data_IF_117403667319
#
_entry.id   IF_117403667319
#
_cell.length_a   1.000
_cell.length_b   1.000
_cell.length_c   1.000
_cell.angle_alpha   90.00
_cell.angle_beta   90.00
_cell.angle_gamma   90.00
#
_symmetry.space_group_name_H-M   'P 1'
#
loop_
_entity.id
_entity.type
_entity.pdbx_description
1 polymer ?
#
# COMPACT_ATOMS: atom_id res chain seq x y z
N UNK A 1 14.11 -7.49 1.44
CA UNK A 1 13.74 -7.61 0.30
C UNK A 1 12.42 -7.80 0.11
N UNK A 2 10.98 -7.18 0.10
CA UNK A 2 9.99 -7.36 -0.24
C UNK A 2 9.48 -7.97 -1.87
N UNK A 3 9.69 -9.05 -1.99
CA UNK A 3 9.44 -9.69 -3.31
C UNK A 3 7.98 -9.18 -3.97
N UNK A 4 7.54 -8.54 -4.87
CA UNK A 4 6.59 -8.24 -5.73
C UNK A 4 5.48 -9.13 -5.85
N UNK A 5 4.85 -9.68 -5.13
CA UNK A 5 3.40 -10.99 -5.23
C UNK A 5 2.37 -10.45 -5.97
N UNK A 6 1.62 -10.98 -6.50
CA UNK A 6 0.12 -10.68 -6.88
C UNK A 6 -1.02 -10.90 -6.23
N UNK A 7 -1.95 -10.10 -6.00
CA UNK A 7 -2.80 -10.27 -4.41
C UNK A 7 -4.12 -10.31 -5.36
N UNK A 8 -4.75 -11.40 -5.02
CA UNK A 8 -6.38 -11.78 -5.95
C UNK A 8 -7.31 -11.72 -5.04
N UNK A 9 -7.37 -11.67 -3.64
CA UNK A 9 -8.25 -11.55 -2.69
C UNK A 9 -8.05 -10.66 -1.74
N UNK A 10 -9.12 -10.21 -1.37
CA UNK A 10 -9.12 -9.35 0.11
C UNK A 10 -8.82 -9.41 0.91
N UNK A 11 -8.66 -11.32 1.47
CA UNK A 11 -7.65 -11.57 2.32
C UNK A 11 -6.29 -11.35 2.27
N UNK A 12 -5.73 -11.47 0.47
CA UNK A 12 -4.36 -11.91 0.75
C UNK A 12 -3.43 -10.30 0.29
N UNK A 13 -4.69 -9.48 0.61
CA UNK A 13 -4.26 -7.78 0.89
C UNK A 13 -4.37 -7.55 2.15
N UNK A 14 -5.06 -8.09 3.54
CA UNK A 14 -4.91 -7.79 4.22
C UNK A 14 -3.66 -8.78 4.98
N UNK A 15 -3.15 -10.11 4.60
CA UNK A 15 -2.22 -10.32 5.25
C UNK A 15 -0.70 -10.18 5.21
N UNK A 16 -0.88 -9.15 3.70
CA UNK A 16 0.31 -8.98 3.00
C UNK A 16 0.74 -7.27 3.52
N UNK A 17 -0.15 -6.46 3.94
CA UNK A 17 -0.22 -5.55 4.86
C UNK A 17 0.42 -5.53 6.17
N UNK A 18 -0.55 -6.54 6.67
CA UNK A 18 -0.29 -6.73 8.27
C UNK A 18 1.27 -7.19 7.85
N UNK A 19 1.84 -8.04 7.27
CA UNK A 19 2.96 -8.74 6.81
C UNK A 19 3.84 -7.42 7.27
N UNK A 20 3.93 -6.78 6.12
CA UNK A 20 4.40 -5.29 5.95
C UNK A 20 4.71 -4.25 6.95
N UNK A 21 3.41 -4.13 7.53
CA UNK A 21 3.62 -3.46 9.06
C UNK A 21 4.60 -3.98 9.86
N UNK A 22 4.53 -5.34 9.95
CA UNK A 22 5.24 -5.96 11.04
C UNK A 22 6.81 -5.62 10.99
N UNK A 23 7.85 -5.82 9.40
CA UNK A 23 8.59 -5.81 9.13
C UNK A 23 8.68 -4.27 9.50
N UNK A 24 7.79 -3.12 8.88
CA UNK A 24 8.26 -1.75 9.56
C UNK A 24 8.62 -1.41 10.31
N UNK A 25 7.63 -2.31 11.63
CA UNK A 25 7.69 -1.70 12.83
C UNK A 25 6.58 -0.62 13.03
N UNK A 26 6.72 0.00 14.29
CA UNK A 26 5.69 1.24 14.69
C UNK A 26 7.60 2.62 13.86
N UNK A 27 6.49 3.50 13.70
CA UNK A 27 7.35 4.71 13.80
C UNK A 27 8.38 5.15 14.99
N UNK A 28 9.84 5.41 14.70
CA UNK A 28 10.11 5.79 16.51
C UNK A 28 9.09 7.19 17.08
N UNK A 29 9.42 7.84 18.12
CA UNK A 29 8.72 8.09 18.72
C UNK A 29 9.39 9.95 17.74
N UNK A 30 10.41 10.02 17.32
CA UNK A 30 10.90 11.54 16.74
C UNK A 30 10.84 11.44 15.23
N UNK A 31 9.83 10.43 14.45
CA UNK A 31 9.93 10.42 13.38
C UNK A 31 9.23 11.49 12.55
N UNK A 32 8.71 12.28 13.35
CA UNK A 32 7.67 13.40 12.66
C UNK A 32 9.01 14.69 12.68
N UNK A 33 9.52 14.88 13.94
CA UNK A 33 10.50 15.73 14.27
C UNK A 33 11.82 15.59 13.22
N UNK A 34 11.92 14.36 12.73
CA UNK A 34 12.95 13.93 12.04
C UNK A 34 13.10 14.70 10.17
N UNK A 35 11.59 14.29 10.35
CA UNK A 35 11.32 14.33 8.88
C UNK A 35 11.38 15.89 8.30
N UNK A 36 10.83 16.59 9.40
CA UNK A 36 10.35 17.93 9.75
C UNK A 36 11.76 18.50 9.17
N UNK A 37 12.45 18.14 10.44
CA UNK A 37 14.50 18.86 10.75
C UNK A 37 14.92 18.68 9.37
N UNK A 38 14.68 17.54 8.28
CA UNK A 38 15.89 16.90 7.27
C UNK A 38 15.16 17.00 5.97
N UNK A 39 13.79 17.90 6.16
CA UNK A 39 12.90 18.21 4.89
C UNK A 39 12.93 16.65 4.32
N UNK A 40 12.72 15.74 4.65
CA UNK A 40 12.09 15.07 3.93
C UNK A 40 10.07 14.71 4.10
N UNK A 41 10.00 13.83 3.16
CA UNK A 41 8.49 13.03 3.03
C UNK A 41 8.63 11.24 3.24
N UNK A 42 7.50 11.18 3.73
CA UNK A 42 7.79 9.43 3.90
C UNK A 42 5.88 9.47 2.97
N UNK A 43 5.85 8.37 2.03
CA UNK A 43 4.94 8.09 1.45
C UNK A 43 4.85 6.69 1.25
N UNK A 44 3.66 6.32 1.40
CA UNK A 44 3.09 5.12 0.97
C UNK A 44 1.93 5.21 -0.49
N UNK A 45 2.77 4.18 -1.55
CA UNK A 45 2.13 3.70 -2.46
C UNK A 45 1.51 2.48 -2.93
N UNK A 46 0.36 2.10 -2.94
CA UNK A 46 -0.44 0.28 -3.36
C UNK A 46 -0.70 0.83 -4.55
N UNK A 47 -0.43 -0.11 -5.60
CA UNK A 47 -1.45 -0.26 -6.88
C UNK A 47 -1.89 -1.57 -6.90
N UNK A 48 -3.38 -1.57 -6.89
CA UNK A 48 -4.15 -2.22 -6.63
C UNK A 48 -4.53 -2.45 -8.89
N UNK A 49 -4.36 -3.83 -9.09
CA UNK A 49 -4.38 -3.97 -10.63
C UNK A 49 -5.77 -4.94 -10.61
N UNK A 50 -7.10 -5.03 -11.10
CA UNK A 50 -8.21 -5.32 -10.97
C UNK A 50 -8.83 -5.71 -12.80
N UNK A 51 -9.61 -6.46 -12.58
CA UNK A 51 -10.10 -6.94 -13.81
C UNK A 51 -11.74 -6.04 -13.60
N UNK A 52 -12.42 -4.97 -14.83
CA UNK A 52 -13.67 -4.28 -14.80
C UNK A 52 -14.29 -5.54 -13.62
N UNK A 53 -15.22 -4.76 -12.78
CA UNK A 53 -16.43 -5.37 -11.49
C UNK A 53 -15.70 -5.74 -11.10
N UNK A 54 -13.91 -5.80 -10.83
CA UNK A 54 -13.46 -6.45 -9.24
C UNK A 54 -13.79 -4.96 -8.43
N UNK A 55 -14.17 -5.94 -7.07
CA UNK A 55 -13.76 -5.12 -6.18
C UNK A 55 -12.38 -4.52 -5.73
N UNK A 56 -12.34 -3.26 -5.36
CA UNK A 56 -10.66 -2.96 -4.92
C UNK A 56 -11.38 -3.11 -3.05
N UNK A 57 -9.49 -3.42 -3.05
CA UNK A 57 -9.26 -3.91 -1.37
C UNK A 57 -9.68 -2.72 -0.34
N UNK A 58 -10.25 -3.10 0.61
CA UNK A 58 -10.37 -1.91 1.86
C UNK A 58 -9.50 -2.05 2.87
N UNK A 59 -8.72 -1.15 3.22
CA UNK A 59 -8.15 -0.94 4.25
C UNK A 59 -9.02 -1.26 5.47
N UNK A 60 -8.26 -2.12 6.46
CA UNK A 60 -9.00 -2.15 8.36
C UNK A 60 -8.82 -0.30 8.56
N UNK A 61 -9.18 -0.32 9.16
CA UNK A 61 -9.00 1.04 10.47
C UNK A 61 -7.79 0.87 10.60
N UNK A 62 -7.64 0.05 11.36
CA UNK A 62 -6.09 -0.19 11.52
C UNK A 62 -4.81 -0.45 10.53
N UNK A 63 -5.24 -0.62 9.57
CA UNK A 63 -4.04 -0.58 8.92
C UNK A 63 -4.11 1.07 8.21
N UNK A 64 -4.84 1.59 8.23
CA UNK A 64 -5.50 3.34 7.75
C UNK A 64 -4.81 3.67 8.60
N UNK A 65 -5.23 3.63 10.40
CA UNK A 65 -4.12 4.29 11.14
C UNK A 65 -2.76 4.54 11.09
N UNK A 66 -2.42 3.09 11.09
CA UNK A 66 -0.75 2.83 10.72
C UNK A 66 -0.25 3.35 9.80
N UNK A 67 -0.48 3.37 8.38
CA UNK A 67 -0.20 4.30 7.54
C UNK A 67 -0.08 5.93 8.12
N UNK A 68 -1.18 6.58 8.71
CA UNK A 68 -1.15 7.37 8.83
C UNK A 68 -0.20 8.31 9.94
N UNK A 69 0.21 7.37 11.14
CA UNK A 69 1.34 7.03 11.81
C UNK A 69 2.48 7.60 11.34
N UNK A 70 3.04 7.39 10.10
CA UNK A 70 3.75 7.56 9.50
C UNK A 70 4.15 8.85 8.85
N UNK A 71 3.11 9.86 9.12
CA UNK A 71 2.46 11.41 8.26
C UNK A 71 2.98 11.01 6.50
N UNK A 72 2.52 9.75 6.35
CA UNK A 72 2.18 9.21 4.96
C UNK A 72 1.18 9.43 3.98
N UNK A 73 1.78 9.99 3.04
CA UNK A 73 0.55 10.27 1.55
C UNK A 73 0.39 8.38 1.60
N UNK A 74 -1.24 8.17 1.31
CA UNK A 74 -1.87 7.01 1.07
C UNK A 74 -2.34 7.64 -0.58
N UNK A 75 -1.97 6.60 -1.69
CA UNK A 75 -2.90 7.01 -2.97
C UNK A 75 -2.47 5.20 -3.59
N UNK A 76 -3.85 5.46 -3.96
CA UNK A 76 -4.37 4.01 -4.62
C UNK A 76 -4.93 4.32 -6.02
N UNK A 77 -4.47 3.78 -6.98
CA UNK A 77 -4.95 3.98 -8.26
C UNK A 77 -5.71 3.04 -8.93
N UNK A 78 -6.61 2.57 -9.09
CA UNK A 78 -7.15 1.14 -9.48
C UNK A 78 -6.82 1.55 -11.14
N UNK A 79 -5.74 0.65 -11.61
CA UNK A 79 -5.88 -0.30 -12.92
C UNK A 79 -7.41 -1.32 -13.73
N UNK A 80 -7.87 -0.70 -14.19
CA UNK A 80 -8.81 -1.70 -15.07
C UNK A 80 -8.06 -2.02 -15.94
N UNK A 81 -7.99 -3.23 -16.40
CA UNK A 81 -7.86 -3.83 -17.91
C UNK A 81 -9.40 -4.33 -18.32
N UNK A 82 -9.27 -3.96 -19.62
CA UNK A 82 -10.49 -3.92 -20.56
C UNK A 82 -10.54 -5.52 -21.35
N UNK A 83 -9.58 -6.46 -20.45
CA UNK A 83 -10.07 -7.96 -21.12
C UNK A 83 -9.16 -8.34 -22.71
N UNK A 84 -8.92 -6.85 -23.18
CA UNK A 84 -8.00 -7.05 -24.06
C UNK A 84 -6.16 -7.32 -23.72
N UNK A 85 -6.32 -8.41 -23.77
CA UNK A 85 -4.94 -8.74 -24.24
C UNK A 85 -3.82 -7.55 -24.48
N UNK A 86 -2.79 -7.45 -23.63
CA UNK A 86 -1.89 -6.51 -24.11
C UNK A 86 -0.60 -7.44 -24.62
N UNK A 87 -1.09 -8.26 -26.22
CA UNK A 87 0.01 -8.20 -26.67
C UNK A 87 1.57 -8.21 -26.44
N UNK A 88 2.24 -8.68 -25.78
CA UNK A 88 3.30 -8.28 -25.69
C UNK A 88 3.99 -8.86 -27.00
N UNK A 89 4.39 -8.42 -28.08
CA UNK A 89 5.12 -8.43 -29.10
C UNK A 89 6.76 -8.24 -28.73
#
# INVERSE_FOLDING_TARGET
>A
MIESGTLTTSTDWDVTLDALFQHMKPPPPDWVEYLETNNLQAEFSALWIGKEGATEPLLSAEQFDRICSYRAEWDMTPTYHDGHDLGWY
#
